data_IF_179711411589
#
_entry.id   IF_179711411589
#
_cell.length_a   1.000
_cell.length_b   1.000
_cell.length_c   1.000
_cell.angle_alpha   90.00
_cell.angle_beta   90.00
_cell.angle_gamma   90.00
#
_symmetry.space_group_name_H-M   'P 1'
#
loop_
_entity.id
_entity.type
_entity.pdbx_description
1 polymer ?
#
# COMPACT_ATOMS: atom_id res chain seq x y z
N UNK A 1 19.21 -25.47 -1.52
CA UNK A 1 19.00 -23.65 -1.85
C UNK A 1 17.79 -24.11 -2.43
N UNK A 2 16.87 -23.35 -1.76
CA UNK A 2 15.12 -23.55 -2.42
C UNK A 2 15.19 -22.70 -3.56
N UNK A 3 14.55 -22.94 -4.69
CA UNK A 3 14.96 -22.83 -5.94
C UNK A 3 13.61 -21.13 -5.63
N UNK A 4 14.59 -19.89 -6.14
CA UNK A 4 13.93 -18.80 -5.99
C UNK A 4 13.03 -18.80 -6.74
N UNK A 5 11.62 -18.01 -6.44
CA UNK A 5 10.77 -17.71 -7.66
C UNK A 5 11.30 -16.73 -8.83
N UNK A 6 11.18 -16.57 -9.86
CA UNK A 6 11.39 -15.92 -10.85
C UNK A 6 10.91 -14.43 -11.06
N UNK A 7 10.34 -13.61 -10.09
CA UNK A 7 10.14 -12.91 -10.19
C UNK A 7 10.42 -11.78 -8.84
N UNK A 8 10.72 -10.33 -8.79
CA UNK A 8 10.99 -9.99 -7.53
C UNK A 8 9.82 -9.19 -6.96
N UNK A 9 9.98 -8.85 -5.88
CA UNK A 9 9.14 -8.01 -4.40
C UNK A 9 9.82 -7.38 -4.02
N UNK A 10 9.09 -6.29 -3.31
CA UNK A 10 9.77 -5.06 -2.94
C UNK A 10 10.93 -5.04 -1.80
N UNK A 11 11.12 -6.36 -1.03
CA UNK A 11 12.05 -6.51 -0.56
C UNK A 11 13.52 -6.74 -1.13
N UNK A 12 13.18 -7.09 -2.51
CA UNK A 12 14.47 -7.71 -3.22
C UNK A 12 15.34 -6.50 -3.84
N UNK A 13 14.35 -5.14 -4.01
CA UNK A 13 14.92 -4.13 -3.68
C UNK A 13 15.61 -3.58 -2.67
N UNK A 14 14.99 -3.67 -1.55
CA UNK A 14 16.00 -2.97 -0.46
C UNK A 14 17.07 -3.80 -0.01
N UNK A 15 17.06 -5.25 -0.48
CA UNK A 15 18.41 -5.48 -0.55
C UNK A 15 19.35 -5.93 -1.53
N UNK A 16 18.71 -5.60 -2.94
CA UNK A 16 19.73 -5.30 -4.02
C UNK A 16 19.02 -3.78 -4.76
N UNK A 17 19.93 -2.94 -4.32
CA UNK A 17 19.61 -1.28 -5.26
C UNK A 17 20.24 -1.84 -6.56
N UNK A 18 20.54 -2.47 -7.26
CA UNK A 18 20.77 -2.41 -8.82
C UNK A 18 19.01 -2.92 -9.17
N UNK A 19 18.04 -3.21 -8.39
CA UNK A 19 16.59 -3.64 -8.37
C UNK A 19 15.99 -2.06 -8.84
N UNK A 20 16.18 -1.59 -8.43
CA UNK A 20 15.36 0.18 -8.45
C UNK A 20 15.33 0.47 -9.76
N UNK A 21 16.47 0.27 -10.52
CA UNK A 21 16.35 1.25 -11.78
C UNK A 21 14.93 -0.01 -12.70
N UNK A 22 14.92 -0.92 -12.14
CA UNK A 22 13.64 -1.29 -13.10
C UNK A 22 12.55 -1.68 -12.47
N UNK A 23 12.14 -0.95 -11.09
CA UNK A 23 10.61 -0.74 -10.27
C UNK A 23 10.60 0.54 -10.59
N UNK A 24 11.73 1.63 -11.10
CA UNK A 24 11.50 2.70 -11.71
C UNK A 24 11.06 2.91 -13.33
N UNK A 25 11.43 2.00 -13.67
CA UNK A 25 11.17 1.69 -15.57
C UNK A 25 9.44 0.97 -15.21
N UNK A 26 8.67 0.23 -14.02
CA UNK A 26 7.89 0.13 -14.07
C UNK A 26 6.91 0.94 -13.79
N UNK A 27 7.48 1.69 -12.27
CA UNK A 27 6.43 2.95 -11.98
C UNK A 27 6.53 4.01 -13.08
N UNK A 28 7.39 4.35 -14.45
CA UNK A 28 6.94 4.90 -15.19
C UNK A 28 6.01 4.00 -16.13
N UNK A 29 6.08 3.01 -16.20
CA UNK A 29 5.32 2.51 -17.35
C UNK A 29 4.00 2.94 -17.00
N UNK A 30 3.80 2.74 -15.48
CA UNK A 30 2.22 2.62 -15.08
C UNK A 30 1.50 4.16 -14.94
N UNK A 31 2.41 4.90 -14.61
CA UNK A 31 2.47 6.49 -14.73
C UNK A 31 2.06 7.23 -15.95
N UNK A 32 2.93 6.80 -17.54
CA UNK A 32 2.43 7.06 -18.35
C UNK A 32 1.07 6.08 -18.84
N UNK A 33 0.93 4.69 -18.55
CA UNK A 33 -0.34 4.65 -18.69
C UNK A 33 -0.06 3.20 -20.20
N UNK A 34 1.46 2.66 -20.14
CA UNK A 34 1.59 1.90 -20.48
C UNK A 34 1.45 0.53 -20.23
N UNK A 35 1.92 0.39 -18.88
CA UNK A 35 2.15 -0.77 -18.07
C UNK A 35 1.26 -1.78 -18.58
N UNK A 36 1.84 -2.96 -18.59
CA UNK A 36 0.66 -4.31 -19.44
C UNK A 36 0.49 -5.31 -17.97
N UNK A 37 -0.48 -5.47 -17.67
CA UNK A 37 -0.85 -6.82 -16.98
C UNK A 37 -0.14 -7.95 -17.71
N UNK A 38 0.08 -8.37 -17.12
CA UNK A 38 1.01 -10.00 -17.20
C UNK A 38 1.30 -10.75 -15.89
N UNK A 39 1.02 -12.32 -16.39
CA UNK A 39 1.36 -13.53 -15.11
C UNK A 39 2.56 -13.90 -15.20
N UNK A 40 3.40 -14.06 -14.15
CA UNK A 40 4.70 -14.87 -13.72
C UNK A 40 5.05 -15.74 -14.33
N UNK A 41 5.90 -16.38 -15.14
CA UNK A 41 6.46 -17.54 -15.28
C UNK A 41 6.35 -18.58 -14.45
N UNK A 42 5.27 -19.28 -14.17
CA UNK A 42 5.46 -20.46 -13.25
C UNK A 42 6.04 -21.53 -13.79
N UNK A 43 6.98 -22.06 -13.10
CA UNK A 43 7.57 -23.53 -12.89
C UNK A 43 6.13 -24.41 -13.05
N UNK A 44 5.98 -25.55 -13.27
CA UNK A 44 4.95 -26.53 -13.08
C UNK A 44 4.81 -27.07 -11.86
N UNK A 45 3.85 -26.68 -11.78
CA UNK A 45 3.39 -26.88 -10.03
C UNK A 45 3.52 -25.85 -9.03
N UNK A 46 3.42 -24.58 -9.77
CA UNK A 46 3.78 -22.79 -8.85
C UNK A 46 2.54 -22.18 -9.65
N UNK A 47 2.43 -21.21 -8.55
CA UNK A 47 0.90 -20.29 -8.72
C UNK A 47 1.09 -19.51 -9.34
N UNK A 48 0.71 -18.82 -10.52
CA UNK A 48 1.18 -17.93 -11.48
C UNK A 48 0.26 -16.38 -10.99
N UNK A 49 1.27 -15.51 -10.33
CA UNK A 49 0.90 -14.02 -10.14
C UNK A 49 0.81 -13.20 -10.84
N UNK A 50 0.38 -12.22 -10.55
CA UNK A 50 0.01 -11.34 -11.21
C UNK A 50 1.50 -10.27 -11.71
N UNK A 51 2.20 -10.08 -11.83
CA UNK A 51 3.16 -9.15 -12.73
C UNK A 51 3.56 -7.81 -13.80
N UNK A 52 4.57 -7.10 -13.22
CA UNK A 52 5.14 -6.61 -14.62
C UNK A 52 6.19 -6.95 -15.33
N UNK A 53 6.38 -6.57 -16.49
CA UNK A 53 7.89 -7.39 -17.17
C UNK A 53 8.42 -6.40 -17.68
N UNK A 54 9.23 -5.75 -17.40
CA UNK A 54 10.69 -5.09 -17.45
C UNK A 54 12.04 -5.86 -18.12
N UNK A 55 12.33 -5.25 -19.31
CA UNK A 55 13.63 -5.77 -19.23
C UNK A 55 13.67 -7.00 -19.07
N UNK A 56 13.35 -7.94 -19.39
CA UNK A 56 12.84 -9.77 -19.09
C UNK A 56 12.43 -10.27 -17.74
N UNK A 57 12.51 -9.16 -16.63
CA UNK A 57 11.99 -9.31 -15.42
C UNK A 57 10.79 -9.65 -15.19
N UNK A 58 10.63 -9.35 -14.01
CA UNK A 58 8.88 -9.91 -13.41
C UNK A 58 9.23 -9.04 -12.13
N UNK A 59 7.91 -8.35 -12.28
CA UNK A 59 7.99 -7.58 -10.51
C UNK A 59 6.37 -7.90 -10.11
N UNK A 60 6.47 -8.30 -9.02
CA UNK A 60 4.65 -8.26 -8.50
C UNK A 60 3.87 -7.18 -8.38
N UNK A 61 2.58 -7.28 -9.03
CA UNK A 61 2.05 -5.96 -9.45
C UNK A 61 2.20 -5.30 -7.46
N UNK A 62 1.98 -6.04 -6.41
CA UNK A 62 1.58 -5.18 -5.16
C UNK A 62 3.02 -4.91 -4.69
N UNK A 63 3.76 -5.52 -5.36
CA UNK A 63 5.71 -5.01 -5.21
C UNK A 63 5.91 -3.46 -5.63
N UNK A 64 5.36 -3.27 -7.17
CA UNK A 64 5.49 -2.23 -7.43
C UNK A 64 4.68 -0.91 -6.69
N UNK A 65 3.71 -0.93 -6.50
CA UNK A 65 3.38 0.04 -5.38
C UNK A 65 3.92 0.06 -3.85
N UNK A 66 4.34 -1.05 -3.40
CA UNK A 66 4.68 -0.78 -2.20
C UNK A 66 6.49 0.00 -2.35
N UNK A 67 6.99 -0.73 -3.41
CA UNK A 67 8.15 0.45 -3.55
C UNK A 67 7.81 2.14 -4.14
N UNK A 68 6.81 2.17 -4.45
CA UNK A 68 6.33 3.33 -5.03
C UNK A 68 6.23 4.22 -3.88
N UNK A 69 5.50 3.61 -2.69
CA UNK A 69 4.69 4.26 -1.34
C UNK A 69 5.94 4.21 -0.45
N UNK A 70 6.86 3.56 -0.94
CA UNK A 70 8.43 3.64 0.26
C UNK A 70 9.23 4.63 -0.55
N UNK A 71 9.60 5.23 -2.02
CA UNK A 71 9.86 5.68 -2.34
C UNK A 71 9.23 7.33 -2.04
N UNK A 72 8.27 7.43 -1.84
CA UNK A 72 7.64 8.59 -2.08
C UNK A 72 7.86 9.13 -0.57
N UNK A 73 7.64 7.94 1.01
CA UNK A 73 7.94 8.17 1.51
C UNK A 73 9.14 8.79 2.23
N UNK A 74 10.19 8.48 1.40
CA UNK A 74 11.25 8.48 1.54
C UNK A 74 11.67 10.16 1.58
N UNK A 75 11.34 10.57 0.05
CA UNK A 75 11.60 11.89 -1.10
C UNK A 75 10.14 12.89 -0.61
N UNK A 76 9.35 12.60 0.30
CA UNK A 76 8.74 13.85 0.39
C UNK A 76 7.21 13.17 0.48
N UNK A 77 6.62 12.91 0.91
CA UNK A 77 5.38 12.61 0.74
C UNK A 77 3.98 13.34 0.24
N UNK A 78 3.47 13.24 -0.52
CA UNK A 78 2.59 13.46 -1.29
C UNK A 78 1.14 13.20 -1.72
N UNK A 79 0.05 13.48 -1.01
CA UNK A 79 -1.01 12.81 -1.31
C UNK A 79 -1.52 12.83 -2.42
N UNK A 80 -1.52 13.37 -3.15
CA UNK A 80 -1.85 13.59 -4.62
C UNK A 80 -1.25 12.85 -5.66
N UNK A 81 -0.11 12.45 -5.55
CA UNK A 81 0.67 11.55 -6.25
C UNK A 81 0.82 10.64 -5.91
N UNK A 82 0.11 10.12 -4.57
CA UNK A 82 -0.03 8.38 -4.10
C UNK A 82 -1.43 8.19 -4.40
N UNK A 83 -2.36 8.88 -4.76
CA UNK A 83 -3.57 8.38 -4.97
C UNK A 83 -3.94 8.75 -6.67
N UNK A 84 -3.49 9.51 -7.16
CA UNK A 84 -2.92 9.17 -9.01
C UNK A 84 -2.91 7.99 -9.26
N UNK A 85 -1.28 7.46 -8.57
CA UNK A 85 -0.32 6.20 -9.05
C UNK A 85 -1.14 5.02 -8.38
N UNK A 86 -2.03 4.93 -7.23
CA UNK A 86 -3.05 4.29 -6.55
C UNK A 86 -3.94 3.84 -7.80
N UNK A 87 -4.35 4.96 -7.87
CA UNK A 87 -6.05 4.85 -9.09
C UNK A 87 -5.65 4.04 -10.19
N UNK A 88 -4.45 4.39 -11.01
CA UNK A 88 -3.51 3.96 -12.33
C UNK A 88 -3.35 2.71 -12.05
N UNK A 89 -3.06 1.91 -11.01
CA UNK A 89 -2.58 0.80 -10.50
C UNK A 89 -4.01 -0.14 -10.18
N UNK A 90 -5.01 0.73 -9.53
CA UNK A 90 -6.25 -0.12 -9.56
C UNK A 90 -7.07 -0.35 -10.97
N UNK A 91 -7.07 0.81 -12.09
CA UNK A 91 -7.22 0.60 -13.09
C UNK A 91 -6.94 -0.26 -14.19
N UNK A 92 -5.50 -1.00 -13.46
CA UNK A 92 -4.46 -1.56 -14.65
C UNK A 92 -5.05 -3.30 -13.79
N UNK A 93 -4.62 -3.48 -12.40
CA UNK A 93 -4.85 -4.74 -12.19
C UNK A 93 -6.10 -5.04 -11.00
N UNK A 94 -7.18 -4.23 -11.12
CA UNK A 94 -8.65 -3.95 -10.04
C UNK A 94 -7.81 -3.89 -9.04
N UNK A 95 -8.60 -3.66 -8.14
CA UNK A 95 -8.94 -3.61 -6.48
C UNK A 95 -7.90 -4.13 -5.81
N UNK A 96 -8.89 -5.28 -5.90
CA UNK A 96 -8.41 -6.61 -5.13
C UNK A 96 -7.31 -7.68 -5.06
N UNK A 97 -6.57 -8.31 -4.44
CA UNK A 97 -5.58 -8.84 -3.96
C UNK A 97 -4.06 -8.69 -4.47
N UNK A 98 -4.12 -7.13 -4.65
CA UNK A 98 -2.97 -6.67 -4.57
C UNK A 98 -3.08 -5.15 -4.08
N UNK A 99 -4.30 -4.05 -4.87
CA UNK A 99 -4.08 -2.45 -4.08
C UNK A 99 -4.25 -2.80 -2.96
N UNK A 100 -5.66 -3.12 -2.78
CA UNK A 100 -6.35 -3.33 -1.00
C UNK A 100 -5.41 -4.03 -0.42
N UNK A 101 -4.51 -4.72 -0.48
CA UNK A 101 -3.55 -5.20 0.36
C UNK A 101 -2.57 -4.56 0.98
N UNK A 102 -2.27 -3.77 -0.08
CA UNK A 102 -0.33 -3.15 0.20
C UNK A 102 -1.43 -1.85 0.93
N UNK A 103 -2.06 -1.14 0.53
CA UNK A 103 -2.75 -0.09 1.49
C UNK A 103 -3.53 -0.27 2.69
N UNK A 104 -3.91 -1.47 2.96
CA UNK A 104 -3.68 -1.86 4.18
C UNK A 104 -2.32 -2.08 5.19
N UNK A 105 -1.53 -2.71 4.67
CA UNK A 105 -0.44 -2.67 4.72
C UNK A 105 0.23 -1.40 5.34
N UNK A 106 -0.32 -0.35 4.30
CA UNK A 106 0.31 0.92 4.25
C UNK A 106 -0.66 1.35 5.62
N UNK A 107 -1.68 1.27 5.55
CA UNK A 107 -1.90 2.11 7.28
C UNK A 107 -1.94 1.36 8.36
N UNK A 108 -1.03 -0.27 8.41
CA UNK A 108 -0.72 -0.83 9.39
C UNK A 108 0.70 -0.18 10.09
N UNK A 109 1.16 -0.05 9.15
CA UNK A 109 2.99 0.46 8.96
C UNK A 109 2.96 2.05 9.56
N UNK A 110 2.37 2.67 8.46
CA UNK A 110 2.62 4.20 8.91
C UNK A 110 1.82 5.23 10.03
N UNK A 111 0.57 4.11 9.52
CA UNK A 111 -0.73 5.14 11.28
C UNK A 111 -0.83 4.02 12.41
N UNK A 112 -1.03 3.15 12.23
CA UNK A 112 -1.16 1.61 13.32
C UNK A 112 0.20 1.85 13.95
N UNK A 113 1.11 0.93 13.26
CA UNK A 113 2.16 0.32 14.66
C UNK A 113 2.94 1.58 14.91
N UNK A 114 3.18 2.83 14.33
CA UNK A 114 3.85 3.64 15.43
C UNK A 114 2.89 4.61 16.10
N UNK A 115 1.42 4.35 16.54
CA UNK A 115 0.92 5.90 17.55
C UNK A 115 -0.14 4.99 17.99
N UNK A 116 -0.39 3.64 18.14
CA UNK A 116 -1.69 2.88 18.59
C UNK A 116 -0.81 1.37 19.10
N UNK A 117 -1.80 1.41 19.74
CA UNK A 117 -1.38 -0.06 20.17
C UNK A 117 -3.40 -0.85 20.25
N UNK A 118 -3.37 -1.96 20.77
CA UNK A 118 -4.64 -2.77 20.39
C UNK A 118 -4.61 -2.39 21.83
N UNK A 119 -5.80 -2.48 22.36
CA UNK A 119 -6.24 -2.45 23.82
C UNK A 119 -7.62 -3.50 23.85
N UNK A 120 -7.59 -4.44 22.98
CA UNK A 120 -8.62 -5.56 22.95
C UNK A 120 -8.18 -6.94 23.50
N UNK A 121 -8.80 -7.24 23.86
CA UNK A 121 -8.49 -9.00 24.39
C UNK A 121 -9.07 -9.76 23.59
N UNK A 122 -9.72 -9.51 22.36
CA UNK A 122 -10.19 -10.24 21.28
C UNK A 122 -9.50 -10.06 19.93
N UNK A 123 -9.47 -11.30 19.22
CA UNK A 123 -8.45 -11.41 18.19
C UNK A 123 -9.57 -10.83 17.15
N UNK A 124 -10.61 -10.51 16.94
CA UNK A 124 -11.55 -10.35 16.15
C UNK A 124 -12.40 -8.84 15.78
N UNK A 125 -11.91 -7.78 17.37
CA UNK A 125 -12.33 -6.82 17.36
C UNK A 125 -11.21 -5.86 17.89
N UNK A 126 -10.26 -5.22 17.47
CA UNK A 126 -9.61 -3.89 17.53
C UNK A 126 -10.22 -2.70 18.19
N UNK A 127 -9.22 -2.56 19.47
CA UNK A 127 -9.75 -1.11 20.22
C UNK A 127 -8.66 -0.42 20.34
N UNK A 128 -7.99 0.14 19.02
CA UNK A 128 -7.18 1.53 18.99
C UNK A 128 -6.97 2.36 20.14
N UNK A 129 -5.64 1.80 20.75
CA UNK A 129 -5.65 3.46 21.64
C UNK A 129 -4.10 4.22 21.39
N UNK A 130 -4.29 5.34 21.94
CA UNK A 130 -2.50 6.00 21.40
C UNK A 130 -1.63 5.22 22.18
N UNK A 131 -0.59 5.01 21.48
CA UNK A 131 0.45 4.39 22.26
C UNK A 131 1.00 5.52 23.01
N UNK A 132 1.37 5.49 24.54
CA UNK A 132 2.23 6.43 25.42
C UNK A 132 3.28 6.76 25.20
N UNK A 133 3.60 6.35 24.41
CA UNK A 133 5.28 6.19 24.32
C UNK A 133 5.39 7.28 22.87
N UNK A 134 5.90 8.18 22.79
CA UNK A 134 5.84 9.23 21.79
C UNK A 134 6.83 8.65 20.39
N UNK A 135 6.82 8.54 19.31
CA UNK A 135 7.33 7.67 18.64
C UNK A 135 8.51 8.91 18.26
N UNK A 136 7.97 10.39 18.45
CA UNK A 136 9.37 11.72 18.53
C UNK A 136 8.57 12.01 17.34
N UNK A 137 8.23 11.97 16.22
CA UNK A 137 7.55 12.73 15.04
C UNK A 137 5.65 12.37 15.43
N UNK A 138 5.13 12.95 14.20
CA UNK A 138 3.71 12.95 13.76
C UNK A 138 4.07 12.74 12.88
N UNK A 139 2.68 12.55 11.78
CA UNK A 139 2.10 12.38 11.03
C UNK A 139 1.99 13.91 9.84
N UNK A 140 2.51 13.92 8.70
CA UNK A 140 2.13 14.73 7.96
C UNK A 140 0.63 15.31 7.56
N UNK A 141 0.02 16.50 7.13
CA UNK A 141 -1.19 15.96 6.51
C UNK A 141 -1.65 16.03 4.92
N UNK A 142 -0.34 15.53 4.82
CA UNK A 142 -0.33 14.72 3.15
C UNK A 142 -0.60 13.04 3.47
N UNK A 143 0.18 12.82 4.71
CA UNK A 143 -0.15 11.41 5.04
C UNK A 143 -1.22 11.00 5.32
N UNK A 144 -1.82 11.92 6.61
CA UNK A 144 -3.43 11.95 7.04
C UNK A 144 -4.40 12.17 5.44
N UNK A 145 -4.13 12.89 4.91
CA UNK A 145 -4.73 13.21 3.41
C UNK A 145 -4.59 11.52 3.04
N UNK A 146 -4.12 11.11 2.49
CA UNK A 146 -3.58 9.53 1.91
C UNK A 146 -4.44 8.52 2.97
N UNK A 147 -4.35 8.59 3.89
CA UNK A 147 -4.94 7.43 4.78
C UNK A 147 -6.35 7.62 4.79
N UNK A 148 -7.22 8.52 4.60
CA UNK A 148 -8.22 8.74 4.19
C UNK A 148 -8.80 8.86 2.73
N UNK A 149 -7.86 9.06 1.99
CA UNK A 149 -8.12 8.26 0.44
C UNK A 149 -8.21 7.02 0.25
N UNK A 150 -7.35 6.10 1.40
CA UNK A 150 -7.65 4.89 1.35
C UNK A 150 -8.89 4.27 1.71
N UNK A 151 -9.42 5.06 3.17
CA UNK A 151 -10.40 4.82 3.35
C UNK A 151 -11.32 4.71 2.57
N UNK A 152 -11.76 6.03 1.76
CA UNK A 152 -12.58 5.71 1.08
C UNK A 152 -12.61 4.93 -0.45
N UNK A 153 -11.42 4.48 -0.35
CA UNK A 153 -11.15 3.39 -1.61
C UNK A 153 -12.15 2.35 -1.22
N UNK A 154 -11.38 2.16 0.00
CA UNK A 154 -12.16 1.06 0.94
C UNK A 154 -13.99 0.75 1.01
N UNK A 155 -14.02 1.12 0.72
CA UNK A 155 -16.08 1.59 0.61
C UNK A 155 -16.44 1.66 -0.66
N UNK A 156 -15.41 2.76 -1.72
CA UNK A 156 -16.11 2.47 -2.81
C UNK A 156 -15.76 0.88 -3.89
N UNK A 157 -14.49 0.65 -3.30
CA UNK A 157 -14.25 -1.01 -4.11
C UNK A 157 -14.15 -1.95 -3.94
N UNK A 158 -14.09 -1.88 -2.00
CA UNK A 158 -13.95 -3.19 -1.32
C UNK A 158 -15.40 -3.46 -1.26
N UNK A 159 -15.24 -5.04 -0.81
CA UNK A 159 -16.35 -5.53 -0.15
C UNK A 159 -17.06 -4.58 1.04
N UNK A 160 -18.71 -5.47 1.33
CA UNK A 160 -19.46 -5.16 2.21
C UNK A 160 -19.27 -5.04 3.80
N UNK A 161 -17.88 -5.91 4.01
CA UNK A 161 -17.70 -5.84 5.53
C UNK A 161 -16.16 -4.98 5.53
N UNK A 162 -15.84 -4.28 4.67
CA UNK A 162 -14.76 -3.10 4.52
C UNK A 162 -15.28 -1.45 5.03
N UNK A 163 -16.41 -1.86 5.18
CA UNK A 163 -16.77 -0.59 5.81
C UNK A 163 -16.81 -0.49 7.48
N UNK A 164 -16.21 -1.60 7.68
CA UNK A 164 -15.82 -1.93 9.86
C UNK A 164 -14.66 -0.99 9.43
N UNK A 165 -13.42 -1.32 8.29
CA UNK A 165 -12.12 -0.65 8.04
C UNK A 165 -12.21 0.43 7.73
N UNK A 166 -12.99 1.14 7.24
CA UNK A 166 -13.49 2.36 6.38
C UNK A 166 -13.44 3.39 7.74
N UNK A 167 -14.38 3.00 8.62
CA UNK A 167 -14.55 3.82 9.57
C UNK A 167 -13.66 3.54 10.81
N UNK A 168 -12.98 2.51 11.28
CA UNK A 168 -11.62 2.73 11.80
C UNK A 168 -10.74 3.13 11.50
N UNK A 169 -10.30 3.55 9.98
CA UNK A 169 -9.52 4.61 9.56
C UNK A 169 -9.45 6.02 9.93
N UNK A 170 -11.03 6.65 9.83
CA UNK A 170 -11.24 7.24 10.33
C UNK A 170 -11.19 7.75 11.67
N UNK A 171 -11.15 6.84 12.72
CA UNK A 171 -11.19 7.06 14.33
C UNK A 171 -9.58 6.79 14.68
N UNK A 172 -8.98 6.50 13.51
CA UNK A 172 -7.39 6.97 13.86
C UNK A 172 -6.95 8.00 13.34
N UNK A 173 -7.65 8.65 12.34
CA UNK A 173 -7.15 9.48 12.10
C UNK A 173 -7.35 11.26 12.90
N UNK A 174 -8.75 10.51 13.36
CA UNK A 174 -9.19 11.99 14.04
C UNK A 174 -8.61 11.67 15.64
N UNK A 175 -7.99 10.31 15.71
CA UNK A 175 -7.78 9.77 17.34
C UNK A 175 -5.71 10.97 16.94
N UNK A 176 -5.06 11.19 15.61
CA UNK A 176 -4.26 11.70 15.74
C UNK A 176 -4.52 13.20 15.34
N UNK A 177 -5.35 13.95 15.82
CA UNK A 177 -6.04 15.16 16.10
C UNK A 177 -6.71 15.73 14.48
N UNK A 178 -6.38 15.08 13.32
CA UNK A 178 -7.19 15.37 12.37
C UNK A 178 -8.12 15.95 12.19
N UNK A 179 -9.08 16.70 11.33
CA UNK A 179 -10.03 17.02 11.00
C UNK A 179 -10.67 16.94 9.58
N UNK A 180 -10.20 16.15 8.81
CA UNK A 180 -9.92 15.82 7.26
C UNK A 180 -11.38 15.28 7.40
N UNK A 181 -11.14 13.90 8.50
CA UNK A 181 -12.48 12.90 7.97
C UNK A 181 -14.03 13.10 8.70
N UNK A 182 -13.98 14.64 9.41
CA UNK A 182 -14.84 15.42 9.23
C UNK A 182 -15.32 16.28 7.71
N UNK A 183 -14.31 16.27 6.79
CA UNK A 183 -14.49 17.13 6.14
C UNK A 183 -15.00 16.37 4.61
N UNK A 184 -15.03 14.58 4.92
CA UNK A 184 -15.27 13.73 3.73
C UNK A 184 -16.32 13.67 3.84
N UNK A 185 -17.48 13.70 2.82
CA UNK A 185 -19.24 13.75 2.56
C UNK A 185 -19.12 12.15 2.12
#
# INVERSE_FOLDING_TARGET
>A
MGDKPTYFVFDDAIRDKSLRKYFDLCVKDVQEGIARLSRTRAKAGYPSWPCFRVEGKEFLVSAVLEYYLYDLHCNGFISESAEDFTEKMRAICGWQWDVDRVLRKWIERVVINPFFHDASDSEYEHKWVLNPENPGYTLTDEQLKFACYIAVCFTKYGHSFDKSFTKEIFDLVTALGSKLPAQIK
#
